data_IF_887256307810
#
_entry.id   IF_887256307810
#
_cell.length_a   1.000
_cell.length_b   1.000
_cell.length_c   1.000
_cell.angle_alpha   90.00
_cell.angle_beta   90.00
_cell.angle_gamma   90.00
#
_symmetry.space_group_name_H-M   'P 1'
#
loop_
_entity.id
_entity.type
_entity.pdbx_description
1 polymer ?
#
# COMPACT_ATOMS: atom_id res chain seq x y z
N UNK A 1 1.47 13.26 -13.36
CA UNK A 1 2.38 11.86 -13.27
C UNK A 1 3.34 11.72 -13.30
N UNK A 2 3.92 11.01 -11.71
CA UNK A 2 5.47 10.58 -11.48
C UNK A 2 5.65 9.28 -12.29
N UNK A 3 6.94 10.17 -12.95
CA UNK A 3 7.45 8.65 -13.69
C UNK A 3 8.10 7.61 -12.91
N UNK A 4 7.58 6.37 -12.86
CA UNK A 4 8.38 5.35 -12.01
C UNK A 4 9.19 5.10 -12.58
N UNK A 5 9.62 4.91 -13.81
CA UNK A 5 10.95 4.70 -15.27
C UNK A 5 12.30 5.33 -14.35
N UNK A 6 12.40 6.74 -13.92
CA UNK A 6 13.29 7.11 -14.10
C UNK A 6 14.66 6.52 -12.73
N UNK A 7 14.54 5.22 -13.11
CA UNK A 7 15.23 3.97 -11.70
C UNK A 7 16.38 3.85 -13.00
N UNK A 8 17.71 4.13 -11.94
CA UNK A 8 18.74 3.89 -12.73
C UNK A 8 18.81 2.24 -13.14
N UNK A 9 19.52 2.42 -14.00
CA UNK A 9 19.62 0.51 -14.61
C UNK A 9 20.38 -0.37 -13.53
N UNK A 10 19.79 -1.34 -14.13
CA UNK A 10 19.79 -2.32 -12.85
C UNK A 10 20.95 -2.21 -11.98
N UNK A 11 22.37 -2.33 -13.10
CA UNK A 11 23.56 -2.47 -12.65
C UNK A 11 24.26 -1.04 -12.08
N UNK A 12 23.39 0.38 -12.47
CA UNK A 12 23.89 1.62 -12.06
C UNK A 12 23.59 1.37 -10.52
N UNK A 13 22.46 0.90 -10.43
CA UNK A 13 21.75 0.54 -8.55
C UNK A 13 22.53 -0.18 -8.24
N UNK A 14 23.00 -1.14 -8.12
CA UNK A 14 23.49 -2.32 -8.08
C UNK A 14 24.83 -1.59 -7.04
N UNK A 15 25.81 -1.02 -8.07
CA UNK A 15 27.19 -0.23 -8.19
C UNK A 15 26.67 1.11 -6.69
N UNK A 16 26.26 1.77 -6.52
CA UNK A 16 25.28 2.68 -5.94
C UNK A 16 25.33 2.07 -4.86
N UNK A 17 24.25 1.15 -4.32
CA UNK A 17 23.92 0.13 -3.60
C UNK A 17 25.38 -0.18 -2.61
N UNK A 18 26.31 -0.78 -3.30
CA UNK A 18 27.44 -1.53 -3.04
C UNK A 18 28.19 -0.86 -2.55
N UNK A 19 28.72 0.84 -3.02
CA UNK A 19 29.81 1.84 -2.82
C UNK A 19 29.27 2.19 -1.13
N UNK A 20 27.82 2.26 -1.20
CA UNK A 20 27.31 2.72 -0.08
C UNK A 20 27.35 1.94 1.26
N UNK A 21 27.14 0.62 1.01
CA UNK A 21 27.79 -0.60 1.80
C UNK A 21 29.10 -0.70 1.79
N UNK A 22 30.37 -0.44 1.65
CA UNK A 22 31.39 -0.10 1.80
C UNK A 22 31.62 1.38 2.47
N UNK A 23 31.11 1.94 1.94
CA UNK A 23 30.92 3.32 2.91
C UNK A 23 30.73 3.59 3.67
N UNK A 24 29.95 2.53 4.31
CA UNK A 24 28.99 2.12 5.84
C UNK A 24 29.85 1.63 6.31
N UNK A 25 30.19 0.29 6.26
CA UNK A 25 31.49 -0.19 6.59
C UNK A 25 32.88 0.33 7.07
N UNK A 26 33.47 1.18 6.00
CA UNK A 26 34.92 2.08 6.48
C UNK A 26 34.29 3.10 6.94
N UNK A 27 33.33 3.47 7.58
CA UNK A 27 32.62 4.56 8.25
C UNK A 27 33.07 5.82 7.68
N UNK A 28 32.69 6.36 6.34
CA UNK A 28 32.81 7.01 5.44
C UNK A 28 31.78 7.77 5.66
N UNK A 29 31.24 9.08 6.01
CA UNK A 29 29.95 9.71 6.13
C UNK A 29 29.51 10.24 4.60
N UNK A 30 31.24 11.26 4.42
CA UNK A 30 31.23 12.04 3.34
C UNK A 30 31.12 11.40 1.85
N UNK A 31 31.44 10.07 2.01
CA UNK A 31 31.57 9.58 0.84
C UNK A 31 30.04 8.61 0.30
N UNK A 32 29.11 8.23 2.06
CA UNK A 32 27.69 7.98 1.79
C UNK A 32 26.69 8.84 1.49
N UNK A 33 27.10 10.20 2.02
CA UNK A 33 26.25 11.37 1.51
C UNK A 33 26.42 11.96 0.20
N UNK A 34 27.64 11.67 -0.46
CA UNK A 34 27.51 11.77 -1.64
C UNK A 34 26.93 10.75 -2.55
N UNK A 35 27.40 10.16 -2.74
CA UNK A 35 26.38 8.79 -2.86
C UNK A 35 25.02 8.52 -3.12
N UNK A 36 24.66 8.66 -1.69
CA UNK A 36 23.22 8.98 -1.53
C UNK A 36 22.43 10.00 -2.27
N UNK A 37 23.29 10.94 -2.21
CA UNK A 37 22.98 12.48 -3.19
C UNK A 37 22.65 12.13 -4.63
N UNK A 38 23.77 10.96 -5.20
CA UNK A 38 23.50 11.25 -6.48
C UNK A 38 22.31 10.24 -6.13
N UNK A 39 21.63 9.39 -5.41
CA UNK A 39 20.75 8.48 -5.97
C UNK A 39 19.64 9.05 -5.53
N UNK A 40 19.45 10.51 -5.38
CA UNK A 40 18.04 11.80 -5.19
C UNK A 40 17.75 11.83 -6.51
N UNK A 41 16.38 11.07 -7.13
CA UNK A 41 15.82 11.69 -8.33
C UNK A 41 14.75 12.21 -8.32
N UNK A 42 14.32 13.26 -9.67
CA UNK A 42 13.02 13.79 -9.21
C UNK A 42 11.93 12.72 -10.19
N UNK A 43 11.08 12.70 -9.49
CA UNK A 43 9.76 12.50 -10.00
C UNK A 43 8.82 12.62 -10.95
N UNK A 44 8.65 13.55 -10.33
CA UNK A 44 7.85 14.73 -11.47
C UNK A 44 8.06 15.84 -12.29
N UNK A 45 7.49 16.55 -13.02
CA UNK A 45 8.17 17.68 -14.05
C UNK A 45 8.52 18.70 -12.89
N UNK A 46 9.64 19.85 -13.17
CA UNK A 46 10.27 20.77 -12.23
C UNK A 46 8.59 21.70 -11.72
N UNK A 47 8.40 21.94 -10.45
CA UNK A 47 7.13 23.21 -10.39
C UNK A 47 8.16 24.27 -10.05
N UNK A 48 9.58 24.60 -10.80
CA UNK A 48 10.20 25.93 -10.00
C UNK A 48 10.81 26.14 -9.37
N UNK A 49 11.84 27.15 -9.49
CA UNK A 49 12.42 27.68 -7.66
C UNK A 49 11.95 27.43 -6.49
N UNK A 50 10.87 28.21 -6.79
CA UNK A 50 10.30 28.69 -5.24
C UNK A 50 9.65 27.24 -5.06
N UNK A 51 8.74 26.20 -5.78
CA UNK A 51 7.73 25.26 -4.99
C UNK A 51 8.65 24.19 -3.91
N UNK A 52 7.47 23.89 -3.38
CA UNK A 52 8.11 23.06 -1.97
C UNK A 52 9.13 21.72 -2.65
N UNK A 53 9.91 21.34 -2.18
CA UNK A 53 10.52 19.85 -2.64
C UNK A 53 10.47 18.67 -1.58
N UNK A 54 9.54 17.89 -1.93
CA UNK A 54 9.39 16.79 -1.09
C UNK A 54 9.96 15.36 -1.40
N UNK A 55 11.06 15.08 -0.46
CA UNK A 55 11.88 14.41 -0.59
C UNK A 55 10.82 12.72 -0.30
N UNK A 56 10.54 11.65 -1.15
CA UNK A 56 9.91 10.43 -0.75
C UNK A 56 11.10 9.24 -0.50
N UNK A 57 10.73 7.94 0.41
CA UNK A 57 11.03 6.58 0.07
C UNK A 57 10.26 6.16 -0.69
N UNK A 58 10.44 5.99 -2.02
CA UNK A 58 9.81 5.68 -3.11
C UNK A 58 9.07 3.56 -2.51
N UNK A 59 7.76 3.25 -2.51
CA UNK A 59 7.59 2.52 -2.91
C UNK A 59 6.10 2.07 -2.99
N UNK A 60 5.63 0.89 -3.30
CA UNK A 60 4.50 -0.16 -4.17
C UNK A 60 2.92 0.63 -3.32
N UNK A 61 1.82 1.87 -4.21
CA UNK A 61 1.12 1.76 -2.92
C UNK A 61 1.16 3.21 -2.40
N UNK A 62 2.28 3.58 -2.01
CA UNK A 62 2.60 4.55 -1.60
C UNK A 62 2.75 5.86 -2.67
N UNK A 63 3.36 5.40 -3.70
CA UNK A 63 4.31 6.47 -4.96
C UNK A 63 2.60 6.70 -5.44
N UNK A 64 1.50 6.42 -5.85
CA UNK A 64 0.63 6.47 -5.90
C UNK A 64 -0.41 7.60 -5.09
N UNK A 65 -0.34 7.12 -3.80
CA UNK A 65 -1.06 8.64 -3.01
C UNK A 65 0.34 9.79 -3.19
N UNK A 66 1.15 9.53 -3.00
CA UNK A 66 1.90 10.69 -3.20
C UNK A 66 1.80 11.64 -4.35
N UNK A 67 1.39 10.45 -5.46
CA UNK A 67 1.32 11.56 -7.05
C UNK A 67 -0.22 11.89 -6.92
N UNK A 68 -1.19 11.34 -6.43
CA UNK A 68 -2.14 12.26 -5.94
C UNK A 68 -2.42 13.46 -5.28
N UNK A 69 -1.59 13.53 -3.85
CA UNK A 69 -1.50 14.55 -3.10
C UNK A 69 -0.61 15.37 -4.20
N UNK A 70 0.58 15.36 -4.80
CA UNK A 70 1.97 15.89 -5.30
C UNK A 70 2.22 16.06 -6.53
N UNK A 71 1.23 15.11 -7.43
CA UNK A 71 1.98 14.75 -9.12
C UNK A 71 1.52 16.43 -9.82
N UNK A 72 0.71 17.31 -9.32
CA UNK A 72 -0.23 18.36 -10.10
C UNK A 72 0.95 19.85 -10.60
N UNK A 73 2.07 19.45 -10.16
CA UNK A 73 2.76 20.81 -10.64
C UNK A 73 3.34 21.75 -9.18
N UNK A 74 2.89 21.92 -8.28
CA UNK A 74 3.19 22.81 -7.50
C UNK A 74 3.85 22.14 -6.36
N UNK A 75 4.44 20.96 -6.63
CA UNK A 75 5.44 20.53 -6.21
C UNK A 75 6.70 19.69 -6.97
N UNK A 76 7.75 20.12 -6.28
CA UNK A 76 8.98 19.09 -7.10
C UNK A 76 9.11 17.87 -6.07
N UNK A 77 8.62 16.69 -6.31
CA UNK A 77 8.66 15.66 -5.81
C UNK A 77 10.12 14.63 -6.59
N UNK A 78 10.82 14.41 -5.35
CA UNK A 78 12.02 13.71 -5.22
C UNK A 78 11.55 12.22 -4.70
N UNK A 79 12.77 11.56 -5.32
CA UNK A 79 12.49 10.25 -4.70
C UNK A 79 14.14 9.56 -4.63
N UNK A 80 14.09 9.09 -3.45
CA UNK A 80 15.49 8.13 -2.40
C UNK A 80 15.05 6.99 -2.32
N UNK A 81 15.27 6.14 -2.95
CA UNK A 81 15.22 4.68 -2.95
C UNK A 81 15.64 3.93 -1.55
N UNK A 82 14.60 3.41 -1.16
CA UNK A 82 14.89 2.89 0.86
C UNK A 82 16.02 1.39 0.43
N UNK A 83 15.86 0.77 -0.39
CA UNK A 83 17.25 -0.20 -0.89
C UNK A 83 18.47 0.92 -0.87
N UNK A 84 18.50 1.82 -0.97
CA UNK A 84 20.14 2.79 -1.02
C UNK A 84 20.46 2.90 0.44
N UNK A 85 18.87 2.94 1.29
CA UNK A 85 19.20 4.00 2.93
C UNK A 85 19.56 2.64 3.64
N UNK A 86 18.25 0.94 2.90
CA UNK A 86 18.86 -0.25 3.70
C UNK A 86 20.58 -0.65 3.64
N UNK A 87 20.87 -0.24 2.35
CA UNK A 87 22.45 -0.97 2.41
C UNK A 87 23.59 -0.10 3.37
N UNK A 88 23.33 0.89 4.01
CA UNK A 88 23.80 1.63 5.24
C UNK A 88 23.80 0.89 6.62
N UNK A 89 22.78 -0.04 6.35
CA UNK A 89 22.15 -0.61 8.09
C UNK A 89 23.26 -2.09 8.09
N UNK A 90 23.54 -2.28 6.96
CA UNK A 90 24.84 -3.87 7.69
C UNK A 90 25.85 -3.43 8.05
N UNK A 91 26.45 -2.22 7.88
CA UNK A 91 27.68 -1.56 8.39
C UNK A 91 27.49 -1.18 10.09
N UNK A 92 26.09 -1.42 10.35
CA UNK A 92 25.81 -1.03 11.80
C UNK A 92 24.96 -2.43 12.41
N UNK A 93 24.02 -2.88 11.74
CA UNK A 93 23.53 -3.68 12.45
C UNK A 93 23.13 -5.13 11.83
N UNK A 94 23.49 -6.20 12.38
CA UNK A 94 22.94 -7.57 11.65
C UNK A 94 21.58 -7.53 11.05
N UNK A 95 22.00 -8.81 9.91
CA UNK A 95 20.68 -9.39 8.94
C UNK A 95 19.67 -9.09 9.81
N UNK A 96 19.25 -9.35 10.50
CA UNK A 96 17.96 -10.24 11.20
C UNK A 96 17.16 -9.34 11.92
N UNK A 97 18.00 -8.07 11.83
CA UNK A 97 17.19 -6.17 12.48
C UNK A 97 16.64 -6.40 10.82
N UNK A 98 15.65 -6.26 10.82
CA UNK A 98 14.85 -5.86 9.38
C UNK A 98 13.18 -4.99 10.06
N UNK A 99 13.03 -4.84 8.91
CA UNK A 99 11.73 -3.84 9.08
C UNK A 99 10.73 -4.37 10.19
N UNK A 100 10.50 -5.70 10.24
CA UNK A 100 9.29 -6.43 11.49
C UNK A 100 10.13 -6.25 12.80
N UNK A 101 11.73 -6.61 12.88
CA UNK A 101 12.04 -6.35 14.26
C UNK A 101 13.20 -5.08 15.00
N UNK A 102 13.45 -4.46 14.13
CA UNK A 102 14.01 -3.09 14.22
C UNK A 102 13.50 -2.32 15.58
N UNK A 103 12.22 -2.19 15.55
CA UNK A 103 11.47 -1.35 16.67
C UNK A 103 11.50 -2.28 17.92
N UNK A 104 11.24 -3.31 18.20
CA UNK A 104 11.65 -4.52 19.20
C UNK A 104 12.59 -4.88 19.03
N UNK A 105 13.85 -4.95 18.49
CA UNK A 105 15.37 -5.41 18.90
C UNK A 105 15.86 -5.36 20.30
N UNK A 106 16.42 -6.35 20.82
CA UNK A 106 16.42 -6.56 22.12
C UNK A 106 17.67 -5.24 22.33
N UNK A 107 17.94 -4.80 23.60
CA UNK A 107 18.22 -3.47 23.93
C UNK A 107 20.05 -3.64 23.97
N UNK A 108 20.56 -4.69 23.65
CA UNK A 108 22.13 -4.86 23.08
C UNK A 108 22.02 -4.54 21.67
N UNK A 109 20.95 -3.90 20.98
CA UNK A 109 21.13 -2.90 19.51
C UNK A 109 21.25 -1.70 19.65
N UNK A 110 20.89 -1.30 21.20
CA UNK A 110 20.70 0.09 21.22
C UNK A 110 21.42 0.77 20.96
N UNK A 111 23.44 0.56 21.34
CA UNK A 111 24.33 0.92 21.52
C UNK A 111 24.80 1.06 19.79
N UNK A 112 24.59 0.11 18.78
CA UNK A 112 24.65 0.06 17.35
C UNK A 112 23.63 0.95 16.56
N UNK A 113 22.20 0.85 17.36
CA UNK A 113 21.35 1.77 16.56
C UNK A 113 22.12 3.66 16.75
N UNK A 114 22.22 3.36 17.78
CA UNK A 114 23.12 4.95 18.00
C UNK A 114 24.24 5.51 17.53
N UNK A 115 25.32 4.65 17.14
CA UNK A 115 26.05 4.28 16.47
C UNK A 115 25.45 4.90 15.02
N UNK A 116 24.90 4.25 14.27
CA UNK A 116 23.67 4.51 13.26
C UNK A 116 23.95 5.27 12.80
N UNK A 117 22.82 5.83 14.45
CA UNK A 117 22.18 7.66 13.89
C UNK A 117 23.19 8.86 14.08
N UNK A 118 24.02 8.52 14.98
CA UNK A 118 25.25 8.86 14.72
C UNK A 118 25.91 9.05 13.64
N UNK A 119 25.93 8.41 12.54
CA UNK A 119 26.85 8.12 11.09
C UNK A 119 25.69 8.95 9.86
N UNK A 120 24.28 8.91 10.18
CA UNK A 120 23.02 9.42 10.07
C UNK A 120 23.25 10.98 10.02
N UNK A 121 23.50 11.46 10.93
CA UNK A 121 23.76 12.59 11.33
C UNK A 121 25.07 13.57 10.52
N UNK A 122 26.02 12.75 9.91
CA UNK A 122 27.03 13.51 9.44
C UNK A 122 26.76 13.16 7.65
N UNK A 123 25.50 11.98 7.63
CA UNK A 123 25.33 11.71 6.03
C UNK A 123 24.27 12.50 5.70
N UNK A 124 23.31 12.67 6.35
CA UNK A 124 22.10 13.80 6.04
C UNK A 124 22.43 15.40 5.29
N UNK A 125 23.11 16.45 6.29
CA UNK A 125 23.28 17.13 5.43
C UNK A 125 23.89 17.27 3.84
N UNK A 126 24.77 16.25 3.45
CA UNK A 126 25.34 16.08 2.02
C UNK A 126 24.10 15.76 0.90
N UNK A 127 22.97 14.68 2.09
CA UNK A 127 21.94 13.97 0.80
C UNK A 127 20.75 15.86 0.74
N UNK A 128 20.77 16.23 2.53
CA UNK A 128 19.84 17.66 1.99
C UNK A 128 20.02 18.40 1.35
N UNK A 129 21.90 19.10 1.43
CA UNK A 129 22.24 20.19 0.19
C UNK A 129 21.91 19.84 -1.47
N UNK A 130 21.58 18.55 -1.60
CA UNK A 130 21.17 18.13 -3.24
C UNK A 130 20.04 17.53 -3.44
N UNK A 131 19.32 17.23 -2.13
CA UNK A 131 17.74 17.64 -2.38
C UNK A 131 16.91 18.81 -1.77
N UNK A 132 17.31 19.70 -1.27
CA UNK A 132 16.72 20.79 -0.52
C UNK A 132 15.48 20.64 -0.06
N UNK A 133 14.90 19.27 0.46
CA UNK A 133 14.08 18.69 0.92
C UNK A 133 13.03 20.19 1.95
N UNK A 134 11.92 19.90 1.49
CA UNK A 134 11.18 20.85 2.80
C UNK A 134 10.19 19.86 3.60
N UNK A 135 9.75 18.80 3.05
CA UNK A 135 9.77 17.84 3.89
C UNK A 135 10.45 16.63 3.58
N UNK A 136 10.18 15.52 4.28
CA UNK A 136 10.36 14.15 3.75
C UNK A 136 9.70 13.25 4.36
N UNK A 137 8.99 12.58 3.28
CA UNK A 137 7.47 11.71 3.08
C UNK A 137 8.18 10.02 3.30
N UNK A 138 7.44 9.57 3.38
CA UNK A 138 7.17 7.76 3.51
C UNK A 138 6.23 7.34 4.12
N UNK A 139 5.93 5.43 3.55
CA UNK A 139 4.65 4.82 3.65
C UNK A 139 4.47 4.28 4.31
N UNK A 140 5.11 4.31 5.82
CA UNK A 140 5.10 3.37 6.79
C UNK A 140 5.88 4.13 7.83
N UNK A 141 5.43 3.80 9.22
CA UNK A 141 5.68 4.23 10.15
C UNK A 141 6.96 3.61 10.71
N UNK A 142 7.05 2.44 10.28
CA UNK A 142 7.61 1.35 11.09
C UNK A 142 8.87 0.23 10.44
N UNK A 143 8.73 1.11 9.30
CA UNK A 143 10.17 0.48 8.89
C UNK A 143 11.67 0.41 8.77
N UNK A 144 12.28 -0.14 9.37
CA UNK A 144 13.54 0.27 9.80
C UNK A 144 14.78 1.01 8.85
N UNK A 145 14.34 1.52 7.40
CA UNK A 145 15.04 2.12 6.65
C UNK A 145 14.97 3.62 7.36
N UNK A 146 13.71 3.81 7.42
CA UNK A 146 13.07 5.14 8.03
C UNK A 146 13.44 5.55 10.01
N UNK A 147 13.77 4.80 10.73
CA UNK A 147 13.63 4.85 12.18
C UNK A 147 14.54 5.85 12.32
N UNK A 148 16.14 5.93 12.43
CA UNK A 148 17.20 6.72 12.88
C UNK A 148 17.30 7.93 11.79
N UNK A 149 16.81 7.71 10.83
CA UNK A 149 17.19 8.36 9.08
C UNK A 149 15.98 9.83 9.62
N UNK A 150 14.73 9.08 10.20
CA UNK A 150 13.69 9.80 10.12
C UNK A 150 13.77 10.78 11.60
N UNK A 151 14.42 9.96 12.37
CA UNK A 151 14.98 11.07 13.96
C UNK A 151 16.19 12.32 13.65
N UNK A 152 17.13 12.17 12.71
CA UNK A 152 17.88 12.82 11.75
C UNK A 152 17.13 13.65 11.14
N UNK A 153 16.67 13.46 10.24
CA UNK A 153 15.79 14.54 9.89
C UNK A 153 15.07 15.54 10.47
N UNK A 154 14.65 15.24 11.53
CA UNK A 154 13.63 15.96 12.15
C UNK A 154 14.58 16.62 13.08
N UNK A 155 15.43 16.50 13.36
CA UNK A 155 16.12 16.72 14.37
C UNK A 155 17.02 18.16 13.38
N UNK A 156 16.83 18.14 11.99
CA UNK A 156 17.59 18.82 11.33
C UNK A 156 17.00 20.02 10.57
N UNK A 157 15.58 19.93 11.26
CA UNK A 157 14.27 21.43 11.35
C UNK A 157 13.54 20.57 9.90
N UNK A 158 13.77 19.79 9.58
CA UNK A 158 13.06 18.99 8.35
C UNK A 158 11.85 18.29 8.67
N UNK A 159 10.80 18.25 8.54
CA UNK A 159 9.73 17.67 8.67
C UNK A 159 9.91 16.35 8.24
N UNK A 160 9.62 15.07 9.12
CA UNK A 160 9.68 13.80 8.76
C UNK A 160 8.19 13.62 9.04
N UNK A 161 7.48 13.12 7.85
CA UNK A 161 6.08 12.60 7.90
C UNK A 161 5.85 11.21 7.19
N UNK A 162 4.89 10.28 7.89
CA UNK A 162 4.59 8.62 7.84
C UNK A 162 3.07 8.97 7.06
N UNK A 163 2.79 8.80 5.85
CA UNK A 163 1.81 8.48 4.94
C UNK A 163 1.15 7.25 5.12
N UNK A 164 1.09 6.26 6.26
CA UNK A 164 0.47 5.15 6.44
C UNK A 164 -0.14 4.27 5.47
N UNK A 165 0.11 4.01 4.80
CA UNK A 165 -0.36 3.21 3.97
C UNK A 165 -1.27 2.02 4.07
N UNK A 166 -0.41 0.94 5.32
CA UNK A 166 -1.09 -0.23 5.83
C UNK A 166 -2.76 0.10 6.59
N UNK A 167 -3.59 0.57 6.28
CA UNK A 167 -4.48 1.31 7.13
C UNK A 167 -5.76 0.18 6.72
N UNK A 168 -5.84 -0.87 6.47
CA UNK A 168 -6.84 -1.66 6.50
C UNK A 168 -6.82 -2.71 7.15
N UNK A 169 -7.07 -2.45 8.67
CA UNK A 169 -7.60 -3.22 9.67
C UNK A 169 -9.28 -3.51 10.23
N UNK A 170 -9.53 -4.91 9.97
CA UNK A 170 -10.58 -5.63 9.97
C UNK A 170 -10.75 -5.62 11.35
N UNK A 171 -12.20 -5.41 12.41
CA UNK A 171 -12.38 -5.90 13.25
C UNK A 171 -11.43 -6.50 14.43
N UNK A 172 -11.58 -7.98 13.48
CA UNK A 172 -10.36 -9.15 13.90
C UNK A 172 -8.84 -8.60 14.21
N UNK A 173 -8.67 -7.84 13.37
CA UNK A 173 -7.14 -7.39 13.18
C UNK A 173 -6.82 -6.23 14.23
N UNK A 174 -7.80 -5.27 14.77
CA UNK A 174 -7.66 -3.89 15.38
C UNK A 174 -6.81 -4.72 16.47
N UNK A 175 -7.51 -5.43 17.59
CA UNK A 175 -6.61 -5.82 19.00
C UNK A 175 -5.27 -6.28 18.54
N UNK A 176 -5.09 -7.49 17.60
CA UNK A 176 -3.50 -7.91 16.99
C UNK A 176 -2.88 -6.89 16.71
N UNK A 177 -3.13 -5.25 16.01
CA UNK A 177 -1.85 -5.24 15.50
C UNK A 177 -1.74 -3.64 16.73
N UNK A 178 -2.81 -3.43 17.60
CA UNK A 178 -2.78 -2.51 18.68
C UNK A 178 -1.48 -3.38 19.48
N UNK A 179 -1.44 -4.36 19.85
CA UNK A 179 -0.70 -5.17 20.73
C UNK A 179 0.72 -5.25 20.06
N UNK A 180 1.19 -5.52 18.87
CA UNK A 180 1.95 -5.32 17.57
C UNK A 180 2.68 -4.32 18.14
N UNK A 181 2.19 -2.76 17.77
CA UNK A 181 2.41 -2.10 18.07
C UNK A 181 3.04 -1.26 19.40
N UNK A 182 1.82 -1.56 20.19
CA UNK A 182 2.51 -1.45 21.77
C UNK A 182 3.94 -2.01 21.81
N UNK A 183 3.81 -3.21 21.61
CA UNK A 183 5.01 -4.08 21.86
C UNK A 183 6.38 -3.10 21.51
N UNK A 184 6.25 -2.17 20.07
CA UNK A 184 7.30 -1.67 19.65
C UNK A 184 8.51 -0.78 21.21
N UNK A 185 9.31 -0.59 21.58
CA UNK A 185 10.17 -0.02 22.03
C UNK A 185 10.86 1.53 22.00
N UNK A 186 10.46 1.37 20.83
CA UNK A 186 10.62 2.97 20.34
C UNK A 186 9.34 3.32 19.41
N UNK A 187 8.45 4.73 20.18
CA UNK A 187 7.26 5.34 19.32
C UNK A 187 8.11 5.86 17.62
N UNK A 188 7.26 6.53 16.90
CA UNK A 188 7.67 7.40 15.93
C UNK A 188 8.41 8.52 15.96
N UNK A 189 9.80 8.41 15.33
CA UNK A 189 10.61 9.19 15.56
C UNK A 189 10.12 10.61 14.64
N UNK A 190 9.44 10.85 13.75
CA UNK A 190 9.14 11.73 12.76
C UNK A 190 7.57 12.98 13.33
N UNK A 191 7.39 13.87 12.77
CA UNK A 191 7.16 14.64 13.23
C UNK A 191 5.50 14.67 13.19
N UNK A 192 4.45 13.40 12.44
CA UNK A 192 3.48 13.18 12.06
C UNK A 192 3.17 12.25 11.63
N UNK A 193 2.24 11.41 11.72
CA UNK A 193 1.69 10.09 10.95
C UNK A 193 0.35 11.06 9.97
N UNK A 194 -0.11 10.21 9.17
CA UNK A 194 -1.16 10.00 8.16
C UNK A 194 -1.39 8.93 7.79
N UNK A 195 -2.78 8.61 8.18
CA UNK A 195 -3.58 7.69 8.08
C UNK A 195 -4.85 7.56 7.31
N UNK A 196 -5.33 6.54 6.68
CA UNK A 196 -6.48 6.28 5.67
C UNK A 196 -7.45 6.64 6.70
N UNK A 197 -7.84 5.86 7.97
CA UNK A 197 -9.05 5.69 8.52
C UNK A 197 -8.96 6.53 10.02
N UNK A 198 -10.40 6.54 10.65
CA UNK A 198 -9.95 6.72 12.29
C UNK A 198 -9.66 5.06 12.76
N UNK A 199 -10.09 4.05 12.41
CA UNK A 199 -9.56 2.57 12.71
C UNK A 199 -8.32 2.86 12.76
N UNK A 200 -7.41 2.95 11.91
CA UNK A 200 -5.88 3.11 12.12
C UNK A 200 -5.46 4.49 12.97
N UNK A 201 -6.01 5.05 12.87
CA UNK A 201 -5.65 6.52 13.74
C UNK A 201 -6.22 5.99 15.36
N UNK A 202 -7.04 5.54 15.85
CA UNK A 202 -7.33 4.72 16.95
C UNK A 202 -6.70 3.59 17.46
N UNK A 203 -5.91 2.74 16.31
CA UNK A 203 -4.62 1.53 16.74
C UNK A 203 -2.95 3.00 16.94
N UNK A 204 -2.73 3.57 16.25
CA UNK A 204 -1.31 4.23 16.46
C UNK A 204 -1.37 4.94 17.96
N UNK A 205 -3.09 5.81 18.49
CA UNK A 205 -2.90 5.85 19.51
C UNK A 205 -2.95 5.24 20.94
N UNK A 206 -3.91 4.08 20.66
CA UNK A 206 -4.03 3.18 21.76
C UNK A 206 -2.40 2.27 21.92
N UNK A 207 -2.11 2.03 20.92
CA UNK A 207 -0.87 1.72 20.87
C UNK A 207 0.71 2.35 21.11
N UNK A 208 0.02 3.73 21.48
CA UNK A 208 1.48 4.53 22.10
C UNK A 208 2.42 4.89 21.12
N UNK A 209 2.44 5.12 19.90
CA UNK A 209 3.35 5.22 18.83
C UNK A 209 3.26 6.41 18.49
N UNK A 210 2.61 7.40 19.23
CA UNK A 210 2.68 8.48 18.44
C UNK A 210 1.69 9.55 19.10
N UNK A 211 1.46 10.94 19.88
CA UNK A 211 0.77 11.92 20.64
C UNK A 211 -0.85 11.88 19.39
N UNK A 212 -1.80 11.85 20.20
CA UNK A 212 -2.92 11.83 19.33
C UNK A 212 -2.86 13.19 18.57
N UNK A 213 -2.22 14.36 19.13
CA UNK A 213 -2.08 15.81 18.12
C UNK A 213 -1.41 15.60 16.67
N UNK A 214 -0.87 14.17 16.69
CA UNK A 214 0.26 14.16 15.42
C UNK A 214 -0.17 13.34 15.06
N UNK A 215 -1.13 12.60 14.95
CA UNK A 215 -1.77 11.89 13.91
C UNK A 215 -3.16 12.17 13.55
N UNK A 216 -2.74 12.49 12.05
CA UNK A 216 -3.95 13.02 11.22
C UNK A 216 -4.87 11.67 10.71
N UNK A 217 -6.29 11.83 10.15
CA UNK A 217 -6.73 11.23 8.94
C UNK A 217 -7.14 11.91 8.25
N UNK A 218 -6.57 11.48 6.77
CA UNK A 218 -6.40 12.06 5.48
C UNK A 218 -7.39 11.68 4.67
N UNK A 219 -7.59 10.34 4.65
CA UNK A 219 -7.47 9.23 3.86
C UNK A 219 -7.11 8.32 2.55
N UNK A 220 -7.30 8.08 1.24
CA UNK A 220 -6.44 7.31 0.77
C UNK A 220 -6.10 8.27 -0.51
N UNK A 221 -5.00 8.72 -0.93
CA UNK A 221 -5.37 10.03 -2.03
C UNK A 221 -5.52 9.36 -3.30
N UNK A 222 -4.91 7.91 -3.65
CA UNK A 222 -4.92 7.52 -4.73
C UNK A 222 -6.03 7.29 -5.23
N UNK A 223 -7.75 7.37 -4.63
CA UNK A 223 -8.78 7.07 -4.60
C UNK A 223 -8.96 8.52 -5.70
N UNK A 224 -9.02 9.42 -5.38
CA UNK A 224 -9.18 10.67 -6.03
C UNK A 224 -9.10 10.82 -7.43
N UNK A 225 -8.30 9.90 -7.97
CA UNK A 225 -8.24 9.95 -9.29
C UNK A 225 -9.46 9.07 -9.83
N UNK A 226 -9.79 8.27 -9.01
CA UNK A 226 -10.80 7.36 -9.43
C UNK A 226 -12.42 8.19 -9.00
N UNK A 227 -12.40 8.92 -8.62
CA UNK A 227 -13.72 9.57 -8.34
C UNK A 227 -13.30 10.62 -9.55
N UNK A 228 -12.31 11.79 -9.73
CA UNK A 228 -12.30 12.68 -10.85
C UNK A 228 -12.28 11.64 -12.40
N UNK A 229 -12.24 10.22 -12.45
CA UNK A 229 -12.43 10.28 -13.83
C UNK A 229 -13.76 9.08 -13.77
N UNK A 230 -14.60 8.86 -12.75
CA UNK A 230 -15.85 8.98 -12.81
C UNK A 230 -16.91 9.83 -12.85
N UNK A 231 -16.22 10.91 -12.31
CA UNK A 231 -17.36 12.46 -12.70
C UNK A 231 -17.07 12.66 -14.41
N UNK A 232 -15.60 12.57 -15.15
CA UNK A 232 -15.45 12.59 -16.21
C UNK A 232 -16.11 11.51 -17.05
N UNK A 233 -16.37 10.26 -16.50
CA UNK A 233 -16.95 9.06 -17.70
C UNK A 233 -18.26 9.43 -17.43
N UNK A 234 -18.99 10.20 -15.96
CA UNK A 234 -20.23 9.85 -16.51
C UNK A 234 -20.56 10.71 -17.38
N UNK A 235 -20.22 12.36 -17.52
CA UNK A 235 -20.18 13.24 -18.92
C UNK A 235 -19.55 12.53 -20.20
N UNK A 236 -19.14 11.57 -20.42
CA UNK A 236 -18.56 10.95 -21.59
C UNK A 236 -19.69 10.27 -22.16
N UNK A 237 -19.47 9.75 -23.48
CA UNK A 237 -20.39 8.64 -24.52
C UNK A 237 -19.62 7.60 -23.25
N UNK A 238 -20.48 6.34 -23.96
CA UNK A 238 -20.13 5.12 -23.14
C UNK A 238 -19.14 4.23 -23.98
N UNK A 239 -17.80 3.83 -22.96
CA UNK A 239 -17.03 3.20 -23.93
C UNK A 239 -17.33 1.94 -24.51
N UNK A 240 -17.17 1.84 -26.03
CA UNK A 240 -17.57 1.17 -26.87
C UNK A 240 -16.51 0.02 -26.76
N UNK A 241 -16.70 -1.68 -26.64
CA UNK A 241 -15.83 -2.78 -26.43
C UNK A 241 -16.63 -4.18 -25.79
N UNK A 242 -15.92 -5.27 -25.92
CA UNK A 242 -16.52 -6.14 -24.83
C UNK A 242 -16.77 -6.07 -23.37
N UNK A 243 -17.75 -6.74 -22.99
CA UNK A 243 -18.01 -7.02 -21.68
C UNK A 243 -16.77 -7.11 -21.12
N UNK A 244 -16.22 -6.71 -20.14
CA UNK A 244 -15.01 -7.21 -19.38
C UNK A 244 -15.05 -7.43 -17.74
N UNK A 245 -15.05 -8.81 -17.29
CA UNK A 245 -15.09 -9.26 -15.37
C UNK A 245 -13.80 -8.79 -15.32
N UNK A 246 -13.76 -8.59 -14.49
CA UNK A 246 -12.08 -8.50 -13.65
C UNK A 246 -12.45 -8.97 -12.25
N UNK A 247 -11.36 -10.39 -12.46
CA UNK A 247 -11.32 -10.60 -10.73
C UNK A 247 -10.01 -10.34 -9.91
N UNK A 248 -10.44 -9.91 -8.68
CA UNK A 248 -9.14 -9.59 -8.31
C UNK A 248 -8.51 -10.71 -7.46
N UNK A 249 -7.89 -11.44 -7.88
CA UNK A 249 -7.05 -12.97 -7.75
C UNK A 249 -7.03 -12.99 -6.16
N UNK A 250 -7.27 -13.56 -5.09
CA UNK A 250 -6.59 -13.86 -3.49
C UNK A 250 -6.35 -15.04 -3.26
N UNK A 251 -5.51 -14.85 -2.29
CA UNK A 251 -4.49 -16.33 -1.60
C UNK A 251 -5.28 -16.84 -0.59
N UNK A 252 -5.34 -17.70 -0.24
CA UNK A 252 -5.89 -18.39 0.90
C UNK A 252 -5.81 -17.68 2.13
N UNK A 253 -4.42 -16.69 2.20
CA UNK A 253 -4.57 -16.01 3.67
C UNK A 253 -4.46 -14.56 3.43
N UNK A 254 -5.46 -14.18 2.42
CA UNK A 254 -5.46 -12.63 2.07
C UNK A 254 -6.07 -11.97 3.01
N UNK A 255 -5.82 -11.03 3.26
CA UNK A 255 -5.77 -9.78 4.70
C UNK A 255 -5.92 -10.26 5.53
N UNK A 256 -4.99 -11.44 5.95
CA UNK A 256 -4.50 -12.10 7.36
C UNK A 256 -2.93 -11.69 7.75
N UNK A 257 -2.58 -11.50 8.76
CA UNK A 257 -1.22 -10.95 9.22
C UNK A 257 -0.32 -12.35 8.85
N UNK A 258 0.75 -11.89 8.10
CA UNK A 258 2.05 -13.11 7.76
C UNK A 258 2.62 -12.76 8.96
N UNK A 259 2.93 -13.78 9.49
CA UNK A 259 3.70 -13.82 10.60
C UNK A 259 4.93 -14.92 10.14
N UNK A 260 6.27 -13.78 10.26
CA UNK A 260 7.66 -14.31 9.98
C UNK A 260 7.96 -15.58 10.79
N UNK A 261 7.91 -16.46 10.23
CA UNK A 261 8.77 -17.52 10.84
C UNK A 261 10.33 -17.29 10.69
N UNK A 262 10.89 -16.32 11.03
CA UNK A 262 12.40 -15.93 10.77
C UNK A 262 13.36 -16.33 12.28
N UNK A 263 14.62 -16.81 12.22
CA UNK A 263 15.07 -17.21 13.41
C UNK A 263 15.65 -16.15 14.10
N UNK A 264 15.13 -15.67 15.46
CA UNK A 264 15.85 -14.57 16.46
C UNK A 264 15.15 -13.24 16.49
N UNK A 265 13.84 -13.10 15.38
CA UNK A 265 12.74 -12.69 15.67
C UNK A 265 11.55 -12.85 16.49
N UNK A 266 11.16 -12.05 17.45
CA UNK A 266 10.12 -12.30 18.63
C UNK A 266 9.14 -13.70 18.25
N UNK A 267 9.85 -14.95 18.10
CA UNK A 267 8.55 -16.02 17.60
C UNK A 267 7.41 -16.48 18.79
N UNK A 268 7.74 -16.55 19.62
CA UNK A 268 7.10 -16.92 20.60
C UNK A 268 6.08 -15.60 20.88
N UNK A 269 6.02 -14.38 20.74
CA UNK A 269 5.32 -13.06 20.95
C UNK A 269 4.29 -12.89 20.11
N UNK A 270 4.36 -13.27 18.67
CA UNK A 270 3.98 -12.83 17.20
C UNK A 270 2.98 -14.64 17.37
N UNK A 271 3.33 -15.50 17.70
CA UNK A 271 2.97 -16.73 18.26
C UNK A 271 1.70 -16.92 19.01
N UNK A 272 1.90 -15.89 20.08
CA UNK A 272 0.97 -15.87 20.91
C UNK A 272 -0.12 -14.66 20.50
N UNK A 273 0.61 -13.76 19.94
CA UNK A 273 -0.68 -12.91 19.13
C UNK A 273 -1.53 -13.93 18.02
N UNK A 274 -1.35 -14.43 18.00
CA UNK A 274 -1.37 -15.03 16.64
C UNK A 274 -2.32 -16.69 16.78
N UNK A 275 -2.74 -16.60 18.12
CA UNK A 275 -3.57 -17.57 18.65
C UNK A 275 -5.49 -17.14 18.08
N UNK A 276 -5.79 -18.53 17.44
CA UNK A 276 -6.52 -18.51 16.23
C UNK A 276 -6.73 -17.84 15.05
N UNK A 277 -5.47 -16.94 14.87
CA UNK A 277 -5.44 -16.09 13.23
C UNK A 277 -4.99 -17.38 12.64
N UNK A 278 -4.16 -18.17 13.23
CA UNK A 278 -3.62 -19.67 12.62
C UNK A 278 -4.51 -20.47 11.81
N UNK A 279 -6.06 -20.77 12.09
CA UNK A 279 -6.95 -21.27 11.49
C UNK A 279 -7.51 -20.60 10.77
N UNK A 280 -7.80 -19.24 10.90
CA UNK A 280 -8.44 -18.64 9.83
C UNK A 280 -7.70 -18.61 8.39
N UNK A 281 -8.62 -19.10 7.13
CA UNK A 281 -8.18 -19.37 6.03
C UNK A 281 -9.33 -19.32 4.92
N UNK A 282 -9.04 -19.12 3.53
CA UNK A 282 -10.13 -18.76 3.22
C UNK A 282 -9.66 -19.60 1.84
N UNK A 283 -9.41 -21.35 2.12
CA UNK A 283 -8.96 -22.01 0.65
C UNK A 283 -10.26 -22.22 0.14
N UNK A 284 -11.20 -23.00 0.44
CA UNK A 284 -12.26 -23.28 0.08
C UNK A 284 -12.64 -22.18 -1.33
N UNK A 285 -13.21 -21.36 -0.61
CA UNK A 285 -13.47 -19.82 -1.01
C UNK A 285 -12.88 -19.34 -2.19
N UNK A 286 -11.50 -19.13 -2.01
CA UNK A 286 -10.42 -19.26 -2.94
C UNK A 286 -10.45 -20.00 -4.35
N UNK A 287 -10.73 -21.56 -3.76
CA UNK A 287 -10.70 -22.61 -5.01
C UNK A 287 -11.94 -22.26 -5.69
N UNK A 288 -12.68 -22.20 -4.64
CA UNK A 288 -14.54 -22.05 -5.87
C UNK A 288 -14.42 -20.50 -6.46
N UNK A 289 -13.91 -19.59 -5.89
CA UNK A 289 -13.96 -18.01 -6.73
C UNK A 289 -13.30 -18.50 -8.39
N UNK A 290 -11.72 -18.96 -8.05
CA UNK A 290 -11.08 -19.28 -9.21
C UNK A 290 -11.90 -20.34 -10.33
N UNK A 291 -12.76 -21.57 -9.61
CA UNK A 291 -13.38 -22.05 -10.50
C UNK A 291 -14.29 -21.34 -11.07
N UNK A 292 -15.33 -20.80 -10.60
CA UNK A 292 -16.52 -20.27 -10.98
C UNK A 292 -16.04 -19.00 -12.20
N UNK A 293 -14.90 -18.09 -12.48
CA UNK A 293 -14.29 -17.00 -12.93
C UNK A 293 -14.03 -18.23 -14.18
N UNK A 294 -12.98 -19.13 -13.79
CA UNK A 294 -12.40 -20.11 -15.37
C UNK A 294 -13.73 -20.62 -16.23
N UNK A 295 -14.52 -21.52 -15.14
CA UNK A 295 -16.00 -21.70 -16.17
C UNK A 295 -16.43 -20.64 -16.94
N UNK A 296 -16.91 -19.53 -16.52
CA UNK A 296 -17.09 -18.13 -16.85
C UNK A 296 -16.37 -17.87 -18.24
N UNK A 297 -15.24 -17.68 -18.13
CA UNK A 297 -14.62 -17.61 -19.69
C UNK A 297 -14.55 -18.76 -20.14
N UNK A 298 -14.81 -20.16 -20.17
CA UNK A 298 -14.46 -21.31 -21.11
C UNK A 298 -16.11 -21.37 -22.06
N UNK A 299 -17.14 -21.11 -21.02
CA UNK A 299 -18.35 -20.94 -21.45
C UNK A 299 -19.09 -19.73 -21.95
N UNK A 300 -18.35 -18.44 -22.14
CA UNK A 300 -18.15 -17.21 -22.73
C UNK A 300 -17.43 -16.90 -23.29
N UNK A 301 -17.40 -17.24 -24.22
CA UNK A 301 -15.73 -16.72 -25.30
C UNK A 301 -16.11 -15.13 -25.77
N UNK A 302 -17.50 -14.74 -25.52
CA UNK A 302 -18.13 -12.91 -26.01
C UNK A 302 -17.53 -11.99 -25.19
N UNK A 303 -17.26 -12.87 -23.86
CA UNK A 303 -17.04 -11.94 -22.70
C UNK A 303 -15.38 -11.80 -22.33
N UNK A 304 -14.31 -10.80 -22.01
CA UNK A 304 -13.37 -10.58 -21.86
C UNK A 304 -13.07 -11.37 -20.38
N UNK A 305 -12.07 -12.17 -19.88
CA UNK A 305 -12.23 -11.84 -18.24
C UNK A 305 -10.94 -11.78 -17.73
N UNK A 306 -10.39 -11.42 -16.78
CA UNK A 306 -8.73 -10.55 -16.44
C UNK A 306 -8.80 -11.11 -15.06
N UNK A 307 -8.02 -12.09 -14.61
CA UNK A 307 -7.63 -12.38 -13.51
C UNK A 307 -6.58 -11.67 -13.10
N UNK A 308 -6.87 -10.71 -12.03
CA UNK A 308 -5.27 -9.79 -11.81
C UNK A 308 -4.72 -10.59 -10.09
N UNK A 309 -3.71 -10.83 -10.39
CA UNK A 309 -3.42 -10.83 -9.05
C UNK A 309 -2.04 -10.39 -8.46
N UNK A 310 -1.27 -10.57 -7.70
CA UNK A 310 -0.50 -10.26 -6.57
C UNK A 310 0.63 -11.28 -6.71
N UNK A 311 2.54 -10.93 -6.80
CA UNK A 311 2.79 -11.79 -6.77
C UNK A 311 3.21 -13.11 -7.89
N UNK A 312 3.52 -14.34 -7.39
CA UNK A 312 3.33 -15.67 -8.34
C UNK A 312 1.75 -16.38 -8.53
N UNK A 313 1.04 -15.27 -9.53
CA UNK A 313 -0.85 -15.87 -9.46
C UNK A 313 -0.60 -17.39 -10.23
N UNK A 314 0.81 -17.71 -10.65
CA UNK A 314 1.20 -19.05 -11.30
C UNK A 314 0.78 -20.19 -9.87
N UNK A 315 1.50 -19.93 -8.99
CA UNK A 315 1.86 -20.60 -7.52
C UNK A 315 0.74 -20.64 -6.79
N UNK A 316 -0.27 -19.82 -7.09
CA UNK A 316 -2.21 -19.85 -6.55
C UNK A 316 -2.76 -20.23 -7.13
N UNK A 317 -2.44 -20.19 -8.28
CA UNK A 317 -3.64 -20.88 -9.28
C UNK A 317 -3.41 -22.27 -8.76
N UNK A 318 -2.27 -23.15 -9.12
CA UNK A 318 -1.51 -23.98 -8.53
C UNK A 318 -2.10 -24.68 -7.00
N UNK A 319 -2.40 -24.31 -6.35
CA UNK A 319 -2.93 -24.37 -5.08
C UNK A 319 -4.36 -24.69 -5.16
N UNK A 320 -5.13 -24.25 -6.46
CA UNK A 320 -6.84 -24.19 -6.34
C UNK A 320 -6.82 -25.30 -7.44
N UNK A 321 -5.94 -26.48 -7.24
CA UNK A 321 -6.33 -27.32 -8.57
C UNK A 321 -6.58 -26.68 -9.69
N UNK A 322 -6.00 -25.57 -10.09
CA UNK A 322 -6.91 -24.99 -11.29
C UNK A 322 -5.63 -25.01 -12.70
N UNK A 323 -5.68 -25.90 -12.91
CA UNK A 323 -4.59 -26.28 -14.79
C UNK A 323 -4.85 -25.19 -15.41
N UNK A 324 -4.10 -24.00 -15.31
CA UNK A 324 -5.40 -22.91 -16.32
C UNK A 324 -3.89 -23.12 -17.70
N UNK A 325 -2.87 -23.94 -17.31
CA UNK A 325 -1.86 -23.53 -18.42
C UNK A 325 -2.12 -24.94 -19.92
N UNK A 326 -3.21 -25.68 -19.83
CA UNK A 326 -3.29 -26.85 -20.53
C UNK A 326 -4.41 -26.54 -21.31
N UNK A 327 -5.50 -25.87 -21.02
CA UNK A 327 -6.72 -25.34 -22.13
C UNK A 327 -7.34 -23.80 -21.62
N UNK A 328 -6.32 -22.89 -21.71
CA UNK A 328 -6.81 -21.29 -21.32
C UNK A 328 -7.43 -20.76 -22.62
N UNK A 329 -8.39 -20.49 -21.97
CA UNK A 329 -9.67 -19.90 -23.11
C UNK A 329 -8.80 -18.26 -23.57
N UNK A 330 -9.10 -18.28 -24.94
CA UNK A 330 -8.24 -16.75 -25.62
C UNK A 330 -8.62 -16.01 -24.99
N UNK A 331 -10.15 -15.59 -24.61
CA UNK A 331 -10.56 -14.59 -24.01
C UNK A 331 -10.30 -14.13 -22.12
N UNK A 332 -9.47 -15.41 -21.71
CA UNK A 332 -8.66 -15.35 -20.56
C UNK A 332 -7.37 -15.05 -20.21
N UNK A 333 -7.40 -13.44 -19.66
CA UNK A 333 -6.43 -12.96 -19.10
C UNK A 333 -5.28 -12.74 -18.19
N UNK A 334 -4.13 -13.55 -17.60
CA UNK A 334 -3.82 -13.30 -16.33
C UNK A 334 -2.54 -12.08 -16.35
N UNK A 335 -3.04 -11.57 -15.14
CA UNK A 335 -2.19 -10.23 -15.14
C UNK A 335 -1.76 -9.74 -13.56
N UNK A 336 -0.13 -9.93 -13.39
CA UNK A 336 0.37 -10.06 -12.13
C UNK A 336 1.28 -8.36 -11.68
N UNK A 337 1.30 -7.69 -11.20
CA UNK A 337 1.92 -6.97 -10.95
C UNK A 337 1.18 -5.55 -11.71
N UNK A 338 1.69 -4.13 -11.41
CA UNK A 338 1.10 -2.93 -11.94
C UNK A 338 -0.47 -2.30 -11.58
N UNK A 339 -0.79 -1.24 -11.29
CA UNK A 339 -1.50 -0.57 -10.75
C UNK A 339 -3.34 -1.22 -11.57
N UNK A 340 -3.90 -1.90 -10.64
CA UNK A 340 -5.06 -1.97 -10.77
C UNK A 340 -6.37 -1.25 -11.64
N UNK A 341 -6.49 0.56 -11.27
CA UNK A 341 -6.64 1.56 -11.82
C UNK A 341 -7.31 1.19 -13.33
N UNK A 342 -6.29 0.99 -14.14
CA UNK A 342 -6.54 1.00 -15.47
C UNK A 342 -7.95 -0.20 -15.98
N UNK A 343 -7.24 -1.22 -15.23
CA UNK A 343 -7.88 -2.59 -15.30
C UNK A 343 -9.65 -2.30 -14.87
N UNK A 344 -9.68 -1.68 -13.75
CA UNK A 344 -10.97 -1.31 -12.68
C UNK A 344 -12.00 -0.13 -14.05
N UNK A 345 -11.26 0.77 -14.46
CA UNK A 345 -11.75 2.00 -15.32
C UNK A 345 -12.66 0.81 -16.32
N UNK A 346 -12.20 -0.23 -17.03
CA UNK A 346 -12.33 -0.58 -18.16
C UNK A 346 -13.03 -1.73 -18.13
N UNK A 347 -13.56 -2.16 -16.80
CA UNK A 347 -14.46 -3.48 -16.21
C UNK A 347 -15.77 -3.08 -16.23
N UNK A 348 -16.34 -3.62 -17.16
CA UNK A 348 -17.98 -4.34 -16.55
C UNK A 348 -18.51 -4.45 -15.15
N UNK A 349 -17.66 -5.26 -14.53
CA UNK A 349 -18.06 -5.96 -13.11
C UNK A 349 -16.59 -6.21 -12.45
N UNK A 350 -16.77 -6.17 -11.28
CA UNK A 350 -15.28 -6.17 -10.60
C UNK A 350 -15.91 -7.38 -9.30
N UNK A 351 -14.72 -8.55 -9.14
CA UNK A 351 -14.81 -9.26 -8.44
C UNK A 351 -13.83 -9.61 -7.71
N UNK A 352 -13.57 -9.78 -5.91
CA UNK A 352 -12.78 -10.11 -5.26
C UNK A 352 -12.82 -10.22 -3.80
N UNK A 353 -11.83 -10.71 -2.75
CA UNK A 353 -11.79 -10.46 -1.65
C UNK A 353 -11.22 -9.77 -0.53
N UNK A 354 -11.43 -9.21 0.27
CA UNK A 354 -10.62 -8.25 1.27
C UNK A 354 -9.26 -7.48 0.52
N UNK A 355 -9.57 -6.89 -0.21
CA UNK A 355 -8.68 -5.97 -1.26
C UNK A 355 -8.49 -4.44 -1.03
N UNK A 356 -7.79 -3.86 -0.73
CA UNK A 356 -8.22 -2.35 -1.39
C UNK A 356 -8.57 -1.89 -2.94
N UNK A 357 -8.59 -2.99 -3.42
CA UNK A 357 -8.96 -2.36 -4.96
C UNK A 357 -10.16 -2.47 -4.80
N UNK A 358 -11.32 -3.40 -4.20
CA UNK A 358 -12.57 -3.47 -4.18
C UNK A 358 -12.95 -1.76 -3.78
N UNK A 359 -12.28 -1.24 -2.92
CA UNK A 359 -12.44 0.46 -2.74
C UNK A 359 -12.30 1.21 -3.79
N UNK A 360 -11.51 0.82 -4.44
CA UNK A 360 -10.83 1.43 -5.79
C UNK A 360 -12.00 1.69 -6.81
N UNK A 361 -12.69 0.00 -6.93
CA UNK A 361 -13.53 -0.53 -7.26
C UNK A 361 -15.11 0.41 -7.52
N UNK A 362 -15.40 0.58 -6.18
CA UNK A 362 -16.27 1.15 -5.60
C UNK A 362 -16.49 2.44 -5.96
N UNK A 363 -15.15 3.32 -5.18
CA UNK A 363 -15.01 4.74 -6.16
C UNK A 363 -15.26 5.28 -7.24
N UNK A 364 -14.74 3.88 -8.52
CA UNK A 364 -15.03 4.08 -9.68
C UNK A 364 -16.69 3.75 -10.38
N UNK A 365 -17.14 3.81 -9.32
CA UNK A 365 -18.97 3.65 -9.41
C UNK A 365 -19.01 2.27 -10.47
N UNK A 366 -17.82 1.31 -10.67
CA UNK A 366 -18.30 -0.04 -10.82
C UNK A 366 -19.09 -1.01 -10.34
N UNK A 367 -19.66 -1.82 -10.45
CA UNK A 367 -20.40 -2.91 -10.02
C UNK A 367 -19.32 -3.94 -9.32
N UNK A 368 -19.88 -4.19 -8.25
CA UNK A 368 -18.51 -4.93 -6.94
C UNK A 368 -19.58 -5.82 -6.91
N UNK A 369 -18.88 -7.54 -7.00
CA UNK A 369 -19.25 -8.82 -6.33
C UNK A 369 -18.46 -8.92 -5.33
N UNK A 370 -18.99 -9.50 -4.04
CA UNK A 370 -17.93 -10.07 -3.41
C UNK A 370 -18.68 -11.90 -2.50
N UNK A 371 -17.48 -12.51 -2.48
CA UNK A 371 -18.14 -14.10 -2.43
C UNK A 371 -18.36 -13.76 -1.00
N UNK A 372 -19.77 -14.30 -0.50
CA UNK A 372 -20.10 -14.45 1.18
C UNK A 372 -20.50 -16.31 1.25
N UNK A 373 -19.55 -16.95 0.84
CA UNK A 373 -20.12 -18.51 0.93
C UNK A 373 -18.92 -18.97 1.47
N UNK A 374 -18.95 -20.69 1.80
CA UNK A 374 -17.47 -21.52 2.46
C UNK A 374 -16.95 -20.97 4.01
N UNK A 375 -15.83 -20.52 4.17
CA UNK A 375 -15.26 -20.32 5.13
C UNK A 375 -15.76 -18.53 5.70
N UNK A 376 -16.11 -17.84 4.62
CA UNK A 376 -16.60 -16.36 5.29
C UNK A 376 -18.22 -16.46 5.43
N UNK A 377 -19.08 -17.44 5.41
CA UNK A 377 -19.76 -17.52 6.21
C UNK A 377 -19.90 -18.08 8.12
N UNK A 378 -18.54 -18.94 8.45
CA UNK A 378 -18.21 -19.12 9.70
C UNK A 378 -17.67 -17.69 10.41
N UNK A 379 -18.86 -17.85 11.70
CA UNK A 379 -18.63 -16.77 12.58
C UNK A 379 -17.06 -16.23 13.06
N UNK A 380 -16.59 -17.01 13.00
CA UNK A 380 -14.91 -17.19 13.52
C UNK A 380 -14.01 -16.44 12.55
N UNK A 381 -14.51 -16.50 11.20
CA UNK A 381 -14.11 -15.79 10.45
C UNK A 381 -14.26 -14.54 9.69
N UNK A 382 -15.66 -13.95 10.05
CA UNK A 382 -16.32 -12.81 10.16
C UNK A 382 -15.76 -11.52 10.34
N UNK A 383 -14.98 -11.76 11.62
CA UNK A 383 -14.11 -10.75 11.81
C UNK A 383 -12.96 -10.14 10.99
N UNK A 384 -12.62 -11.16 10.04
CA UNK A 384 -11.37 -10.89 9.54
C UNK A 384 -11.04 -10.69 7.78
N UNK A 385 -12.08 -10.34 7.41
CA UNK A 385 -12.90 -9.87 6.22
C UNK A 385 -13.17 -8.66 6.14
N UNK A 386 -12.72 -7.52 4.88
CA UNK A 386 -13.77 -6.28 4.41
C UNK A 386 -15.48 -6.61 4.42
N UNK A 387 -15.93 -6.12 5.45
CA UNK A 387 -17.19 -5.73 5.08
C UNK A 387 -18.18 -4.56 4.47
N UNK A 388 -18.73 -4.81 3.33
CA UNK A 388 -18.90 -3.94 2.82
C UNK A 388 -19.91 -3.42 2.74
N UNK A 389 -21.01 -4.01 3.28
CA UNK A 389 -22.42 -4.29 3.42
C UNK A 389 -22.83 -3.92 2.04
N UNK A 390 -24.21 -3.06 2.07
CA UNK A 390 -24.87 -2.79 0.95
C UNK A 390 -24.44 -2.23 -0.34
N UNK A 391 -22.85 -1.41 -0.09
CA UNK A 391 -21.81 -0.88 -1.34
C UNK A 391 -21.10 -2.03 -1.76
N UNK A 392 -22.03 -3.04 -2.26
CA UNK A 392 -21.72 -4.21 -3.16
C UNK A 392 -22.40 -5.71 -3.28
N UNK A 393 -22.68 -5.92 -4.35
CA UNK A 393 -23.57 -7.31 -4.60
C UNK A 393 -22.83 -8.88 -3.28
N UNK A 394 -23.49 -9.50 -3.08
CA UNK A 394 -23.04 -10.67 -2.17
C UNK A 394 -23.34 -12.21 -3.27
N UNK A 395 -22.08 -12.88 -3.68
CA UNK A 395 -22.40 -13.87 -4.23
C UNK A 395 -22.65 -15.50 -3.10
N UNK A 396 -23.85 -16.08 -2.66
CA UNK A 396 -23.72 -16.86 -1.62
C UNK A 396 -23.57 -17.88 -1.98
N UNK A 397 -22.55 -18.33 -3.25
CA UNK A 397 -22.65 -19.43 -3.66
C UNK A 397 -21.14 -19.57 -4.79
N UNK A 398 -20.61 -20.71 -5.50
CA UNK A 398 -20.12 -20.46 -6.65
C UNK A 398 -20.90 -20.13 -8.12
N UNK A 399 -21.88 -21.49 -7.93
CA UNK A 399 -22.86 -20.78 -9.17
C UNK A 399 -23.60 -19.32 -8.91
N UNK A 400 -24.09 -18.75 -7.86
CA UNK A 400 -24.06 -17.32 -7.49
C UNK A 400 -23.36 -16.59 -7.77
N UNK A 401 -22.19 -16.51 -7.98
CA UNK A 401 -20.85 -15.97 -7.89
C UNK A 401 -21.13 -15.79 -9.81
N UNK A 402 -20.94 -17.01 -10.31
CA UNK A 402 -21.14 -16.99 -11.80
C UNK A 402 -22.00 -16.28 -12.74
N UNK A 403 -23.25 -16.54 -11.97
CA UNK A 403 -24.71 -15.82 -12.43
C UNK A 403 -24.45 -14.71 -12.48
N UNK A 404 -24.38 -13.77 -11.27
CA UNK A 404 -23.51 -12.73 -11.05
C UNK A 404 -23.22 -11.95 -12.09
N UNK A 405 -21.89 -12.33 -12.19
CA UNK A 405 -20.56 -12.40 -12.95
C UNK A 405 -21.23 -12.30 -14.60
N UNK A 406 -21.71 -13.40 -14.69
CA UNK A 406 -22.61 -13.33 -15.97
C UNK A 406 -23.36 -12.39 -16.38
N UNK A 407 -24.26 -11.69 -15.54
CA UNK A 407 -25.48 -10.94 -15.61
C UNK A 407 -24.85 -9.40 -15.71
N UNK A 408 -23.70 -9.17 -14.96
CA UNK A 408 -22.72 -8.00 -14.68
C UNK A 408 -21.52 -7.80 -16.13
N UNK A 409 -21.78 -8.51 -16.52
CA UNK A 409 -21.13 -8.67 -18.15
C UNK A 409 -21.48 -8.13 -19.12
N UNK A 410 -21.89 -7.20 -18.91
CA UNK A 410 -22.41 -6.10 -19.81
C UNK A 410 -21.77 -5.39 -20.43
N UNK A 411 -21.72 -4.95 -21.86
CA UNK A 411 -21.39 -3.58 -22.62
C UNK A 411 -20.99 -2.33 -21.69
N UNK A 412 -19.42 -1.68 -22.18
CA UNK A 412 -19.46 -1.42 -21.01
C UNK A 412 -20.79 0.40 -21.26
N UNK A 413 -20.80 0.55 -19.78
CA UNK A 413 -21.78 1.77 -19.68
C UNK A 413 -20.63 2.82 -18.69
N UNK A 414 -21.75 4.03 -18.69
CA UNK A 414 -21.08 5.27 -18.33
C UNK A 414 -21.07 5.11 -16.62
N UNK A 415 -20.55 5.06 -15.85
CA UNK A 415 -20.70 5.11 -13.86
C UNK A 415 -21.20 6.37 -13.75
N UNK A 416 -22.11 6.27 -12.87
CA UNK A 416 -23.19 7.23 -12.19
C UNK A 416 -22.13 8.18 -11.74
N UNK A 417 -22.57 9.79 -11.72
CA UNK A 417 -21.88 10.75 -11.29
C UNK A 417 -21.51 10.47 -10.06
N UNK A 418 -22.72 10.43 -9.04
CA UNK A 418 -22.44 10.29 -7.65
C UNK A 418 -22.67 8.40 -7.37
N UNK A 419 -21.56 9.05 -6.18
CA UNK A 419 -21.87 7.20 -5.47
C UNK A 419 -23.34 7.18 -4.76
N UNK A 420 -23.86 5.88 -4.78
CA UNK A 420 -24.48 5.76 -3.38
C UNK A 420 -24.17 6.28 -2.25
N UNK A 421 -24.99 6.79 -1.16
CA UNK A 421 -24.66 6.62 0.42
C UNK A 421 -23.82 5.39 1.21
N UNK A 422 -24.67 3.92 0.73
CA UNK A 422 -23.94 2.99 1.04
C UNK A 422 -22.53 3.42 0.11
N UNK A 423 -22.19 3.37 -0.59
CA UNK A 423 -20.65 3.40 -1.26
C UNK A 423 -19.60 4.70 -0.51
N UNK A 424 -20.54 5.69 -1.04
CA UNK A 424 -19.82 6.98 0.01
C UNK A 424 -19.22 6.47 1.80
N UNK A 425 -20.59 5.86 2.39
CA UNK A 425 -20.19 5.40 4.01
C UNK A 425 -19.28 4.49 4.18
N UNK A 426 -19.20 3.07 3.23
CA UNK A 426 -17.90 2.49 2.87
C UNK A 426 -16.78 3.33 2.45
N UNK A 427 -16.68 3.84 1.60
CA UNK A 427 -15.35 4.76 1.44
C UNK A 427 -14.95 5.54 2.42
N UNK A 428 -15.89 6.15 3.23
CA UNK A 428 -14.80 6.65 4.35
C UNK A 428 -14.88 6.06 5.69
N UNK A 429 -15.54 5.16 6.00
CA UNK A 429 -15.11 4.03 6.77
C UNK A 429 -13.99 3.17 6.85
N UNK A 430 -13.63 3.14 5.41
CA UNK A 430 -12.65 2.18 5.11
C UNK A 430 -11.26 3.03 4.44
N UNK A 431 -11.48 4.11 3.77
CA UNK A 431 -10.56 4.51 2.65
C UNK A 431 -10.45 6.32 3.54
N UNK A 432 -11.36 6.93 4.63
CA UNK A 432 -10.97 8.14 4.67
C UNK A 432 -12.09 9.10 3.37
N UNK A 433 -11.86 8.77 2.56
CA UNK A 433 -12.69 9.15 0.96
C UNK A 433 -13.77 9.26 0.33
N UNK A 434 -14.66 9.28 1.00
CA UNK A 434 -15.77 9.30 -0.12
C UNK A 434 -15.58 10.94 -0.93
N UNK A 435 -15.12 11.43 -1.11
CA UNK A 435 -15.18 12.70 -1.70
C UNK A 435 -14.44 13.19 -2.93
N UNK A 436 -13.46 12.27 -2.69
CA UNK A 436 -11.84 12.18 -3.73
C UNK A 436 -11.47 13.23 -3.50
N UNK A 437 -11.22 14.09 -2.55
CA UNK A 437 -10.42 14.97 -1.83
C UNK A 437 -8.93 14.64 -0.56
N UNK A 438 -8.85 13.18 -0.49
CA UNK A 438 -7.93 12.70 -0.07
C UNK A 438 -6.47 13.13 -0.10
N UNK A 439 -5.88 13.94 -1.08
CA UNK A 439 -4.88 14.72 -1.90
C UNK A 439 -4.64 15.60 -1.36
N UNK A 440 -5.88 16.70 -1.26
CA UNK A 440 -5.83 17.85 -1.16
C UNK A 440 -5.40 18.20 0.56
N UNK A 441 -6.37 17.05 1.86
CA UNK A 441 -6.29 16.95 3.44
C UNK A 441 -4.60 16.46 3.09
N UNK A 442 -3.85 15.40 2.33
CA UNK A 442 -2.89 15.38 2.84
C UNK A 442 -1.78 16.79 1.93
N UNK A 443 -1.85 17.04 1.12
CA UNK A 443 -1.32 18.48 1.08
C UNK A 443 -1.52 19.57 2.07
N UNK A 444 -2.80 19.92 2.56
CA UNK A 444 -3.04 20.71 3.49
C UNK A 444 -1.89 20.19 4.93
N UNK A 445 -2.24 19.26 5.17
CA UNK A 445 -1.31 18.61 6.45
C UNK A 445 -0.03 18.90 6.42
N UNK A 446 0.97 18.70 5.13
CA UNK A 446 2.46 18.81 4.57
C UNK A 446 2.71 19.61 5.08
N UNK A 447 1.90 20.66 4.32
CA UNK A 447 1.88 22.45 4.25
C UNK A 447 2.06 22.69 5.51
N UNK A 448 1.16 22.66 6.64
CA UNK A 448 1.29 22.73 7.56
C UNK A 448 2.42 22.53 8.41
N UNK A 449 2.66 21.54 8.42
CA UNK A 449 4.20 21.37 9.30
C UNK A 449 5.59 21.68 8.22
N UNK A 450 5.64 22.11 7.24
CA UNK A 450 6.47 22.85 6.28
C UNK A 450 6.59 24.45 7.19
N UNK A 451 5.31 25.14 7.10
CA UNK A 451 4.97 26.48 7.81
C UNK A 451 5.58 26.48 9.38
N UNK A 452 5.32 25.54 10.05
CA UNK A 452 6.21 25.48 11.44
C UNK A 452 7.73 25.75 11.55
N UNK A 453 8.22 24.84 10.43
CA UNK A 453 9.19 24.76 10.72
C UNK A 453 10.48 25.89 10.35
N UNK A 454 9.83 26.99 9.28
CA UNK A 454 10.57 28.59 8.82
C UNK A 454 9.97 29.70 10.04
#
# INVERSE_FOLDING_TARGET
MIQANRILDGAARRALSAGIALGAYGRRPGLVGGLLGLGVRQLNADAGPFAPRILTLPKGGFIEDVDAAFGDGDFTVLGLARYHTKALYGGFLPQWVDDNSYQSAPPEMDARKAALRGFWTQVWPRVQARAQASAVLTGNFAYAAEQDFGAVVEASGVPFIAMHKEALKTPGLVNFYTTLYRDRRQPFQGRKILVYNTIERGIQIDAGIIPPDRVEVCGMPRLDRLHQWRIRAAQSAAPSGRPLVLFLSFHPKTGLPVIPRKPGAAEGRLENLGNGLGDVSWHDLSAQCHHAVLRLARENPGIDVVVKGKGDLAKWLGLTGASIDQDRPDNLKLVVGGDPQDLIARASIVCGFTTTALLEAIASGKPVVVPRFAEALDDASKPFFLDLGDAVDHAASADDLYDRLLAGAVPPVAPPANLSDHAADMLDHWAGNPDGKAGDRVRAAVMAEIGRGS
#
